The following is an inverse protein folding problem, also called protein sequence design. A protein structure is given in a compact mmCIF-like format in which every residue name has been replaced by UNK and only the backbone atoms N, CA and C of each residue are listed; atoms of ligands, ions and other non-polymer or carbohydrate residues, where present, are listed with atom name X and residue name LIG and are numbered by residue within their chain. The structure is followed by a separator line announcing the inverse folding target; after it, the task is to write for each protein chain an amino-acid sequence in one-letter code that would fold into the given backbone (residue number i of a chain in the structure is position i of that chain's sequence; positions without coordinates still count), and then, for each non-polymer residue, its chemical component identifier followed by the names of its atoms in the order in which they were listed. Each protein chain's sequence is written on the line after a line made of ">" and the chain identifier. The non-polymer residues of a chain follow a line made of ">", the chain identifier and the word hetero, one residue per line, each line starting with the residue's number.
data_IF_988871246993
#
_entry.id   IF_988871246993
#
_cell.length_a   1.000
_cell.length_b   1.000
_cell.length_c   1.000
_cell.angle_alpha   90.00
_cell.angle_beta   90.00
_cell.angle_gamma   90.00
#
_symmetry.space_group_name_H-M   'P 1'
#
loop_
_entity.id
_entity.type
_entity.pdbx_description
1 polymer ?
#
# COMPACT_ATOMS: atom_id res chain seq x y z
N UNK A 1 49.42 10.74 -13.16
CA UNK A 1 49.05 9.52 -14.13
C UNK A 1 48.78 8.17 -13.46
N UNK A 2 47.96 6.94 -13.49
CA UNK A 2 47.83 6.37 -12.77
C UNK A 2 47.44 6.25 -11.51
N UNK A 3 46.60 6.44 -10.53
CA UNK A 3 45.71 5.26 -9.65
C UNK A 3 44.12 6.15 -9.58
N UNK A 4 43.49 5.19 -10.41
CA UNK A 4 42.23 5.56 -10.31
C UNK A 4 41.12 4.31 -11.50
N UNK A 5 41.33 2.91 -11.12
CA UNK A 5 40.34 1.83 -11.98
C UNK A 5 40.62 0.84 -11.27
N UNK A 6 39.85 0.78 -10.27
CA UNK A 6 39.74 -0.41 -9.74
C UNK A 6 38.16 -0.48 -8.36
N UNK A 7 37.43 0.36 -9.04
CA UNK A 7 36.33 0.21 -7.70
C UNK A 7 34.91 0.55 -8.12
N UNK A 8 34.44 0.25 -9.40
CA UNK A 8 32.80 -0.08 -9.96
C UNK A 8 32.77 -0.78 -10.96
N UNK A 9 32.96 -2.11 -10.21
CA UNK A 9 32.59 -3.56 -10.73
C UNK A 9 32.29 -4.68 -9.47
N UNK A 10 31.72 -4.48 -8.99
CA UNK A 10 30.94 -5.57 -8.20
C UNK A 10 29.86 -5.77 -7.41
N UNK A 11 28.68 -5.08 -7.65
CA UNK A 11 27.39 -5.33 -7.23
C UNK A 11 26.02 -4.77 -8.06
N UNK A 12 25.89 -5.82 -9.30
CA UNK A 12 25.13 -6.15 -9.88
C UNK A 12 25.43 -8.05 -9.75
N UNK A 13 24.99 -8.64 -8.74
CA UNK A 13 24.70 -10.16 -8.24
C UNK A 13 23.53 -9.95 -9.00
N UNK A 14 23.09 -10.77 -10.64
CA UNK A 14 22.13 -10.60 -11.14
C UNK A 14 21.76 -12.26 -10.65
N UNK A 15 20.21 -11.97 -9.76
CA UNK A 15 19.52 -13.38 -9.44
C UNK A 15 19.47 -13.74 -10.50
N UNK A 16 20.19 -15.50 -11.08
CA UNK A 16 19.84 -16.51 -11.64
C UNK A 16 18.47 -17.10 -11.57
N UNK A 17 17.53 -17.34 -12.97
CA UNK A 17 16.14 -17.58 -12.58
C UNK A 17 16.48 -18.97 -11.40
N UNK A 18 15.53 -19.47 -10.82
CA UNK A 18 15.31 -20.66 -10.28
C UNK A 18 16.44 -21.01 -8.87
N UNK A 19 17.34 -20.10 -8.81
CA UNK A 19 18.34 -19.82 -8.02
C UNK A 19 17.53 -19.80 -6.61
N UNK A 20 17.51 -20.39 -6.06
CA UNK A 20 17.41 -20.04 -4.43
C UNK A 20 18.34 -18.60 -3.63
N UNK A 21 17.11 -18.25 -3.16
CA UNK A 21 17.68 -16.62 -2.83
C UNK A 21 18.85 -16.27 -1.34
N UNK A 22 19.99 -15.69 -2.15
CA UNK A 22 21.29 -15.53 -1.30
C UNK A 22 21.35 -14.44 -0.33
N UNK A 23 21.20 -14.42 0.90
CA UNK A 23 21.34 -13.11 2.05
C UNK A 23 22.43 -12.41 0.93
N UNK A 24 22.07 -10.71 1.19
CA UNK A 24 22.11 -9.92 0.34
C UNK A 24 23.26 -9.15 2.25
N UNK A 25 24.23 -8.62 2.29
CA UNK A 25 24.94 -7.70 3.47
C UNK A 25 24.32 -6.44 2.21
N UNK A 26 23.69 -5.87 3.38
CA UNK A 26 22.95 -4.43 3.14
C UNK A 26 23.28 -3.35 3.85
N UNK A 27 23.80 -2.06 2.95
CA UNK A 27 24.48 -0.84 4.04
C UNK A 27 23.50 -0.10 3.25
N UNK A 28 21.88 0.40 4.95
CA UNK A 28 20.58 0.66 4.51
C UNK A 28 21.09 2.75 4.18
N UNK A 29 21.19 3.10 3.42
CA UNK A 29 21.24 4.58 3.12
C UNK A 29 20.42 5.19 3.97
N UNK A 30 21.22 6.37 4.67
CA UNK A 30 21.16 7.41 5.70
C UNK A 30 19.96 8.54 5.15
N UNK A 31 18.89 8.46 5.38
CA UNK A 31 17.68 9.48 5.78
C UNK A 31 17.52 10.41 6.74
N UNK A 32 16.84 11.42 6.59
CA UNK A 32 16.30 12.49 7.54
C UNK A 32 15.06 12.11 8.46
N UNK A 33 15.62 12.65 9.90
CA UNK A 33 14.32 12.47 11.01
C UNK A 33 13.49 13.38 10.61
N UNK A 34 12.08 13.04 10.74
CA UNK A 34 11.31 13.53 10.39
C UNK A 34 10.74 14.87 11.61
N UNK A 35 10.36 15.89 10.79
CA UNK A 35 10.66 16.70 11.38
C UNK A 35 9.52 17.59 12.78
N UNK A 36 8.38 16.76 12.32
CA UNK A 36 6.84 17.32 12.92
C UNK A 36 6.53 15.88 14.38
N UNK A 37 5.87 16.25 15.03
CA UNK A 37 4.89 15.75 15.71
C UNK A 37 4.00 14.80 14.58
N UNK A 38 3.22 13.68 14.53
CA UNK A 38 2.24 12.82 13.72
C UNK A 38 1.08 13.60 13.77
N UNK A 39 0.91 14.13 15.51
CA UNK A 39 -0.81 14.68 14.94
C UNK A 39 -0.61 16.32 13.90
N UNK A 40 0.40 17.23 13.63
CA UNK A 40 0.59 18.26 12.95
C UNK A 40 1.14 17.78 11.96
N UNK A 41 1.39 16.19 11.22
CA UNK A 41 1.62 16.02 10.02
C UNK A 41 0.54 15.43 9.51
N UNK A 42 0.17 16.58 8.44
CA UNK A 42 -0.96 16.46 7.73
C UNK A 42 -0.65 15.23 6.40
N UNK A 43 -1.72 14.15 5.87
CA UNK A 43 -1.91 13.26 5.16
C UNK A 43 -1.31 14.02 3.69
N UNK A 44 -0.31 13.42 2.77
CA UNK A 44 0.11 13.97 1.54
C UNK A 44 -1.10 13.47 0.35
N UNK A 45 -1.34 14.65 -0.44
CA UNK A 45 -2.79 14.79 -1.21
C UNK A 45 -1.94 14.12 -2.72
N UNK A 46 -2.24 12.80 -2.38
CA UNK A 46 -2.13 12.18 -3.82
C UNK A 46 -2.97 12.05 -4.40
N UNK A 47 -2.30 13.08 -5.66
CA UNK A 47 -3.40 13.32 -7.29
C UNK A 47 -3.37 12.47 -8.37
N UNK A 48 -2.80 11.15 -8.71
CA UNK A 48 -2.35 9.94 -9.24
C UNK A 48 -3.30 10.41 -10.97
N UNK A 49 -4.42 11.59 -11.09
CA UNK A 49 -4.65 11.33 -12.03
C UNK A 49 -4.63 12.88 -12.97
N UNK A 50 -4.46 12.86 -14.25
CA UNK A 50 -3.94 13.99 -15.76
C UNK A 50 -4.72 14.39 -16.12
N UNK A 51 -4.76 15.68 -16.70
CA UNK A 51 -5.14 16.02 -17.99
C UNK A 51 -5.31 15.30 -19.36
N UNK A 52 -6.41 14.98 -20.00
CA UNK A 52 -5.68 14.13 -21.52
C UNK A 52 -5.92 13.13 -21.48
N UNK A 53 -5.09 11.88 -22.12
CA UNK A 53 -5.30 10.98 -22.51
C UNK A 53 -4.65 9.99 -21.48
N UNK A 54 -5.58 8.47 -21.40
CA UNK A 54 -5.24 7.64 -20.46
C UNK A 54 -4.48 6.76 -20.73
N UNK A 55 -3.38 6.25 -20.17
CA UNK A 55 -2.42 5.07 -20.56
C UNK A 55 -2.39 4.19 -20.01
N UNK A 56 -2.37 2.99 -19.46
CA UNK A 56 -1.88 1.88 -19.11
C UNK A 56 -0.79 1.57 -18.76
N UNK A 57 -0.12 1.78 -17.77
CA UNK A 57 1.47 1.60 -17.46
C UNK A 57 1.48 1.13 -16.01
N UNK A 58 3.00 0.82 -15.72
CA UNK A 58 3.17 0.37 -14.30
C UNK A 58 3.32 1.89 -13.40
N UNK A 59 3.43 2.43 -14.23
CA UNK A 59 3.46 4.17 -13.16
C UNK A 59 4.22 4.24 -11.67
N UNK A 60 5.40 3.27 -12.13
CA UNK A 60 6.16 2.93 -11.27
C UNK A 60 7.88 4.06 -11.34
N UNK A 61 8.39 4.64 -10.21
CA UNK A 61 9.23 5.24 -9.92
C UNK A 61 9.79 4.80 -9.00
N UNK A 62 11.42 5.76 -8.86
CA UNK A 62 12.05 5.30 -8.28
C UNK A 62 11.80 6.07 -6.80
N UNK A 63 12.13 5.49 -5.32
CA UNK A 63 11.54 5.66 -4.40
C UNK A 63 12.62 6.08 -3.51
N UNK A 64 12.66 7.34 -2.50
CA UNK A 64 13.32 7.89 -1.90
C UNK A 64 13.54 6.88 -0.90
N UNK A 65 14.17 6.48 0.00
CA UNK A 65 14.53 5.80 1.44
C UNK A 65 13.75 6.82 2.09
N UNK A 66 13.71 7.75 2.56
CA UNK A 66 13.32 8.76 3.47
C UNK A 66 11.51 8.43 3.49
N UNK A 67 10.81 7.41 2.31
CA UNK A 67 9.38 7.82 2.13
C UNK A 67 9.25 6.44 1.72
N UNK A 68 9.73 5.77 2.83
CA UNK A 68 9.20 3.85 2.77
C UNK A 68 8.19 3.94 3.00
N UNK A 69 7.71 4.52 4.31
CA UNK A 69 6.80 4.35 5.15
C UNK A 69 6.09 6.01 5.50
N UNK A 70 5.31 6.49 5.61
CA UNK A 70 4.38 7.99 5.20
C UNK A 70 3.58 7.71 6.28
N UNK A 71 3.74 7.67 7.45
CA UNK A 71 2.81 8.55 8.44
C UNK A 71 2.24 9.44 8.75
N UNK A 72 0.64 9.98 9.42
CA UNK A 72 0.28 11.19 9.79
C UNK A 72 -0.68 11.01 10.77
N UNK A 73 -1.57 12.17 10.79
CA UNK A 73 -2.02 12.54 11.78
C UNK A 73 -3.53 11.58 12.66
N UNK A 74 -3.62 11.03 10.98
CA UNK A 74 -4.92 10.33 11.22
C UNK A 74 -4.16 8.36 12.00
N UNK A 75 -3.00 8.83 12.11
CA UNK A 75 -2.27 7.14 12.60
C UNK A 75 -3.26 6.38 13.67
N UNK A 76 -3.31 7.30 14.81
CA UNK A 76 -4.93 6.65 15.78
C UNK A 76 -5.74 6.05 15.02
N UNK A 77 -6.45 6.79 14.40
CA UNK A 77 -8.30 6.22 13.59
C UNK A 77 -7.34 4.86 13.18
N UNK A 78 -6.25 5.11 12.28
CA UNK A 78 -5.78 3.53 11.55
C UNK A 78 -5.61 2.66 12.69
N UNK A 79 -4.89 2.93 13.36
CA UNK A 79 -4.48 1.65 13.99
C UNK A 79 -6.01 1.18 14.90
N UNK A 80 -6.90 2.40 15.31
CA UNK A 80 -8.25 1.56 16.30
C UNK A 80 -8.74 0.64 14.89
N UNK A 81 -9.03 0.84 13.75
CA UNK A 81 -9.73 0.27 13.13
C UNK A 81 -9.36 -0.76 12.16
N UNK A 82 -7.62 -1.29 12.56
CA UNK A 82 -6.68 -2.02 12.07
C UNK A 82 -6.97 -3.23 13.31
N UNK A 83 -6.91 -2.55 14.41
CA UNK A 83 -7.01 -3.52 15.52
C UNK A 83 -8.08 -4.36 15.34
N UNK A 84 -9.16 -3.39 15.40
CA UNK A 84 -10.27 -4.05 15.40
C UNK A 84 -10.74 -5.18 14.43
N UNK A 85 -10.05 -5.09 12.93
CA UNK A 85 -9.91 -5.58 12.04
C UNK A 85 -9.19 -7.16 12.54
N UNK A 86 -7.95 -7.00 12.96
CA UNK A 86 -7.77 -8.25 13.56
C UNK A 86 -7.83 -8.63 13.92
N UNK A 87 -8.78 -8.26 15.16
CA UNK A 87 -9.47 -9.04 16.01
C UNK A 87 -10.67 -9.94 15.37
N UNK A 88 -11.36 -9.11 14.63
CA UNK A 88 -12.67 -9.47 13.88
C UNK A 88 -12.93 -10.32 12.87
N UNK A 89 -11.89 -10.29 12.25
CA UNK A 89 -11.22 -11.23 10.79
C UNK A 89 -10.33 -12.03 10.90
N UNK A 90 -9.66 -12.25 12.14
CA UNK A 90 -8.60 -12.92 12.22
C UNK A 90 -7.49 -13.35 10.58
N UNK A 91 -7.82 -14.68 10.54
CA UNK A 91 -6.97 -15.31 9.59
C UNK A 91 -7.68 -14.82 7.94
N UNK A 92 -8.73 -13.94 8.04
CA UNK A 92 -9.01 -13.59 6.64
C UNK A 92 -8.22 -11.87 6.58
N UNK A 93 -7.54 -11.69 7.41
CA UNK A 93 -6.22 -10.42 7.56
C UNK A 93 -5.28 -10.24 7.18
N UNK A 94 -4.90 -11.24 8.68
CA UNK A 94 -3.43 -11.34 8.69
C UNK A 94 -3.24 -12.73 8.97
N UNK A 95 -2.29 -13.55 7.34
CA UNK A 95 -1.77 -14.54 7.47
C UNK A 95 -0.41 -14.81 6.78
N UNK A 96 0.28 -15.91 7.41
CA UNK A 96 1.62 -16.30 6.97
C UNK A 96 1.82 -17.89 6.51
N UNK A 97 1.58 -18.25 5.19
CA UNK A 97 1.68 -19.41 4.56
C UNK A 97 2.94 -20.42 5.03
N UNK A 98 2.66 -21.45 4.86
CA UNK A 98 4.19 -22.39 5.80
C UNK A 98 4.20 -22.81 4.07
N UNK A 99 5.84 -23.91 4.23
CA UNK A 99 6.09 -24.14 3.07
C UNK A 99 5.76 -25.66 2.78
N UNK A 100 4.60 -25.72 3.12
CA UNK A 100 3.75 -26.90 3.03
C UNK A 100 2.32 -26.43 2.01
N UNK A 101 1.96 -24.88 1.74
CA UNK A 101 1.11 -24.60 1.14
C UNK A 101 1.22 -24.71 -0.62
N UNK A 102 2.74 -24.67 -1.14
CA UNK A 102 2.86 -24.92 -2.13
C UNK A 102 4.24 -25.65 -2.12
N UNK A 103 4.60 -26.19 -3.19
CA UNK A 103 5.79 -26.80 -3.29
C UNK A 103 6.36 -26.00 -4.29
N UNK A 104 5.88 -25.06 -4.53
CA UNK A 104 6.93 -24.04 -6.25
C UNK A 104 7.21 -23.09 -5.29
N UNK A 105 7.26 -23.11 -3.78
CA UNK A 105 7.42 -21.87 -3.41
C UNK A 105 7.47 -22.13 -1.53
N UNK A 106 8.34 -21.37 -0.76
CA UNK A 106 8.50 -21.32 -0.02
C UNK A 106 7.62 -20.52 1.07
N UNK A 107 7.28 -20.81 2.13
CA UNK A 107 6.68 -20.35 3.06
C UNK A 107 7.01 -18.79 3.18
N UNK A 108 6.09 -18.14 3.91
CA UNK A 108 6.22 -16.17 4.51
C UNK A 108 7.04 -16.16 5.33
N UNK A 109 7.24 -17.11 6.69
CA UNK A 109 7.73 -17.15 7.79
C UNK A 109 8.97 -16.28 8.09
N UNK A 110 10.10 -16.53 7.24
CA UNK A 110 11.43 -16.00 7.45
C UNK A 110 11.38 -14.13 7.27
N UNK A 111 10.21 -14.18 6.31
CA UNK A 111 10.19 -12.87 5.81
C UNK A 111 9.48 -12.16 6.25
N UNK A 112 8.35 -12.31 7.45
CA UNK A 112 7.25 -11.77 8.09
C UNK A 112 8.07 -11.31 9.50
N UNK A 113 9.27 -12.47 9.40
CA UNK A 113 10.28 -11.94 10.98
C UNK A 113 11.20 -10.80 10.35
N UNK A 114 11.93 -11.01 9.36
CA UNK A 114 12.54 -9.95 8.36
C UNK A 114 11.66 -8.12 8.65
N UNK A 115 10.72 -8.44 8.16
CA UNK A 115 9.83 -7.72 8.12
C UNK A 115 9.42 -6.33 9.15
N UNK A 116 9.53 -7.32 9.89
CA UNK A 116 9.21 -6.30 11.02
C UNK A 116 10.34 -5.76 12.24
N UNK A 117 11.44 -6.36 11.60
CA UNK A 117 12.36 -5.71 12.26
C UNK A 117 13.23 -5.10 11.39
N UNK A 118 13.01 -5.01 9.98
CA UNK A 118 12.93 -3.99 9.14
C UNK A 118 11.99 -2.49 9.29
N UNK A 119 11.05 -2.91 9.96
CA UNK A 119 9.81 -1.84 10.01
C UNK A 119 10.72 -0.69 11.23
N UNK A 120 10.54 -1.82 12.33
CA UNK A 120 11.33 -1.05 13.81
C UNK A 120 12.57 -0.33 13.46
N UNK A 121 13.55 -0.69 12.90
CA UNK A 121 14.92 -0.14 12.62
C UNK A 121 14.33 1.11 11.71
N UNK A 122 13.46 1.24 10.34
CA UNK A 122 13.18 2.08 10.14
C UNK A 122 12.17 3.46 11.01
N UNK A 123 10.88 2.78 11.25
CA UNK A 123 10.57 3.73 11.47
C UNK A 123 10.65 4.55 13.35
N UNK A 124 11.67 4.05 14.00
CA UNK A 124 12.58 4.49 15.14
C UNK A 124 13.39 5.33 14.51
N UNK A 125 13.87 5.39 13.45
CA UNK A 125 14.74 6.37 12.64
C UNK A 125 14.46 7.49 12.30
N UNK A 126 13.11 7.10 11.55
CA UNK A 126 11.95 8.15 10.32
C UNK A 126 11.59 8.63 11.82
N UNK A 127 10.93 8.09 12.78
CA UNK A 127 9.84 9.02 13.83
C UNK A 127 9.80 8.65 15.39
N UNK A 128 11.22 9.10 15.48
CA UNK A 128 11.92 9.11 16.96
C UNK A 128 10.99 9.54 18.18
N UNK A 129 10.10 10.55 17.98
CA UNK A 129 8.87 10.99 18.66
C UNK A 129 7.78 9.85 19.04
N UNK A 130 7.48 9.46 17.77
CA UNK A 130 7.05 8.31 17.84
C UNK A 130 7.28 7.06 18.44
N UNK A 131 8.55 6.27 17.94
CA UNK A 131 8.68 5.06 17.91
C UNK A 131 9.57 5.54 19.18
N UNK A 132 9.68 4.28 20.44
CA UNK A 132 11.19 4.08 21.03
C UNK A 132 11.26 2.93 20.59
N UNK A 133 12.76 2.43 21.20
CA UNK A 133 13.34 0.92 21.04
C UNK A 133 13.81 0.64 22.19
N UNK A 134 13.79 -0.45 22.63
CA UNK A 134 14.93 -1.50 23.48
C UNK A 134 15.54 -2.49 22.77
N UNK A 135 16.44 -2.39 22.93
CA UNK A 135 17.52 -3.58 22.13
C UNK A 135 18.06 -4.69 22.67
N UNK A 136 18.21 -6.00 22.47
CA UNK A 136 18.88 -7.22 23.15
C UNK A 136 20.76 -6.48 23.11
N UNK A 137 21.14 -7.03 24.50
CA UNK A 137 22.48 -7.29 24.71
C UNK A 137 23.42 -7.57 23.70
N UNK A 138 23.13 -8.72 23.10
CA UNK A 138 24.02 -9.34 22.01
C UNK A 138 23.71 -9.00 21.13
N UNK A 139 24.90 -9.27 19.74
CA UNK A 139 24.03 -8.83 18.32
C UNK A 139 23.35 -10.48 17.93
N UNK A 140 22.76 -10.28 17.30
CA UNK A 140 21.97 -11.56 16.57
C UNK A 140 22.49 -12.74 16.17
N UNK A 141 22.47 -13.62 16.26
CA UNK A 141 23.80 -15.13 16.04
C UNK A 141 23.06 -15.96 14.63
N UNK A 142 21.70 -15.68 14.20
CA UNK A 142 21.35 -16.42 13.31
C UNK A 142 21.15 -15.41 11.94
N UNK A 143 21.03 -14.23 12.22
CA UNK A 143 20.58 -12.97 11.42
C UNK A 143 21.17 -11.95 11.76
N UNK A 144 21.30 -10.84 10.76
CA UNK A 144 21.89 -9.56 11.20
C UNK A 144 20.55 -8.51 11.20
N UNK A 145 19.54 -8.66 11.87
CA UNK A 145 18.27 -7.79 12.23
C UNK A 145 18.84 -6.21 12.19
N UNK A 146 19.50 -6.10 13.39
CA UNK A 146 19.92 -4.55 13.78
C UNK A 146 20.68 -3.95 12.64
N UNK A 147 20.43 -2.86 12.19
CA UNK A 147 20.86 -1.80 10.98
C UNK A 147 22.35 -1.87 11.73
N UNK A 148 23.33 -1.23 10.67
CA UNK A 148 24.17 -0.60 10.88
C UNK A 148 25.04 -1.44 11.96
N UNK A 149 25.10 -3.26 12.17
CA UNK A 149 25.56 -3.86 12.60
C UNK A 149 24.96 -3.65 14.65
N UNK A 150 24.23 -2.56 14.78
CA UNK A 150 23.48 -2.89 16.30
C UNK A 150 22.78 -3.93 16.69
N UNK A 151 23.09 -4.24 17.69
CA UNK A 151 22.26 -5.82 18.49
C UNK A 151 20.42 -5.32 17.69
N UNK A 152 19.72 -6.59 17.32
CA UNK A 152 18.27 -6.60 17.38
C UNK A 152 17.31 -6.08 18.45
N UNK A 153 16.76 -5.24 17.48
CA UNK A 153 15.22 -4.46 18.41
C UNK A 153 14.77 -5.62 19.57
N UNK A 154 14.93 -5.32 20.54
CA UNK A 154 13.94 -6.70 21.38
C UNK A 154 12.61 -6.08 21.59
N UNK A 155 12.22 -4.65 21.72
CA UNK A 155 10.87 -3.86 21.90
C UNK A 155 10.69 -2.50 21.10
N UNK A 156 9.44 -2.62 20.60
CA UNK A 156 9.26 -1.16 19.77
C UNK A 156 8.15 -0.95 20.88
N UNK A 157 8.17 0.42 21.07
CA UNK A 157 6.72 1.12 21.66
C UNK A 157 6.09 2.10 20.75
N UNK A 158 5.10 2.42 20.96
CA UNK A 158 4.03 3.17 19.86
C UNK A 158 3.76 4.23 21.02
N UNK A 159 4.40 5.00 21.50
CA UNK A 159 3.97 6.12 22.41
C UNK A 159 2.93 6.77 22.23
N UNK A 160 2.31 7.14 20.98
CA UNK A 160 1.06 8.19 21.06
C UNK A 160 -0.07 6.58 21.67
N UNK A 161 0.25 5.60 21.85
CA UNK A 161 -0.78 4.83 21.96
C UNK A 161 -0.77 4.17 23.22
N UNK A 162 0.23 4.23 24.04
CA UNK A 162 1.30 3.62 25.07
C UNK A 162 1.16 2.33 24.80
N UNK A 163 2.03 1.91 23.38
CA UNK A 163 1.35 0.59 23.38
C UNK A 163 3.26 -0.42 23.15
N UNK A 164 3.25 -1.42 23.96
CA UNK A 164 4.80 -1.84 23.03
C UNK A 164 4.54 -3.44 22.86
N UNK A 165 5.58 -3.33 22.05
CA UNK A 165 5.68 -4.81 21.07
C UNK A 165 7.09 -5.80 21.20
N UNK A 166 6.51 -6.64 21.87
CA UNK A 166 8.58 -7.61 22.09
C UNK A 166 8.27 -8.15 20.27
N UNK A 167 9.50 -7.93 19.52
CA UNK A 167 9.93 -8.67 18.43
C UNK A 167 10.61 -9.87 18.38
N UNK A 168 9.47 -10.71 17.83
CA UNK A 168 10.43 -12.45 17.83
C UNK A 168 11.48 -12.04 17.02
N UNK A 169 12.40 -13.19 17.11
CA UNK A 169 13.92 -13.18 16.61
C UNK A 169 14.13 -13.72 15.64
N UNK A 170 12.64 -15.39 15.46
CA UNK A 170 12.84 -16.39 14.40
C UNK A 170 11.19 -16.90 14.46
N UNK A 171 11.25 -17.62 13.16
CA UNK A 171 10.20 -18.12 13.29
C UNK A 171 9.50 -18.82 14.14
N UNK A 172 10.67 -19.45 15.05
CA UNK A 172 10.16 -20.61 15.89
C UNK A 172 10.35 -19.99 17.37
N UNK A 173 9.92 -18.65 17.63
CA UNK A 173 10.13 -18.09 18.41
C UNK A 173 8.86 -18.10 19.83
N UNK A 174 8.27 -19.11 19.84
CA UNK A 174 7.33 -19.19 20.40
C UNK A 174 6.13 -19.18 19.11
N UNK A 175 4.98 -20.04 19.65
CA UNK A 175 3.66 -20.61 18.73
C UNK A 175 3.64 -18.69 18.00
N UNK A 176 2.87 -19.54 16.97
CA UNK A 176 2.21 -18.34 15.78
C UNK A 176 3.64 -16.84 15.33
N UNK A 177 5.05 -16.72 16.10
CA UNK A 177 5.85 -16.37 16.06
C UNK A 177 5.45 -14.88 14.07
N UNK A 178 5.62 -15.66 13.54
CA UNK A 178 5.23 -15.20 12.17
C UNK A 178 4.05 -14.10 12.29
N UNK A 179 3.03 -15.00 12.64
CA UNK A 179 1.31 -14.36 12.43
C UNK A 179 2.10 -12.66 13.55
N UNK A 180 2.49 -13.08 14.80
CA UNK A 180 2.64 -12.19 15.59
C UNK A 180 3.58 -10.88 14.78
N UNK A 181 4.79 -11.00 14.22
CA UNK A 181 5.65 -10.39 13.84
C UNK A 181 4.57 -9.65 11.93
N UNK A 182 4.10 -10.35 11.48
CA UNK A 182 2.85 -9.69 10.93
C UNK A 182 2.18 -8.43 11.32
N UNK A 183 1.38 -9.31 12.20
CA UNK A 183 0.21 -8.17 13.54
C UNK A 183 0.99 -7.01 13.59
N UNK A 184 1.86 -7.26 14.49
CA UNK A 184 3.36 -6.08 15.12
C UNK A 184 3.41 -4.96 14.15
N UNK A 185 3.96 -5.88 12.69
CA UNK A 185 4.32 -4.96 10.96
C UNK A 185 3.02 -4.20 11.20
N UNK A 186 1.90 -4.95 10.84
CA UNK A 186 0.49 -4.05 10.62
C UNK A 186 0.54 -3.29 11.43
N UNK A 187 0.46 -3.10 12.97
CA UNK A 187 0.24 -2.27 13.97
C UNK A 187 1.27 -1.07 13.97
N UNK A 188 2.23 -1.51 13.95
CA UNK A 188 3.37 -0.09 13.21
C UNK A 188 2.94 0.85 12.35
N UNK A 189 2.33 0.56 11.33
CA UNK A 189 2.10 1.57 9.79
C UNK A 189 0.78 1.56 10.02
N UNK A 190 0.33 2.96 8.77
CA UNK A 190 -1.12 2.87 8.37
C UNK A 190 -1.11 2.06 6.81
N UNK A 191 -0.35 1.12 6.40
CA UNK A 191 -0.32 0.74 5.80
C UNK A 191 -0.40 -0.74 5.40
N UNK A 192 -1.34 -1.36 4.50
CA UNK A 192 -1.63 -2.55 4.05
C UNK A 192 -0.04 -3.60 3.48
N UNK A 193 -0.15 -4.76 3.63
CA UNK A 193 1.49 -5.63 3.22
C UNK A 193 0.95 -6.42 3.06
N UNK A 194 1.44 -6.53 2.12
CA UNK A 194 1.51 -7.99 0.86
C UNK A 194 3.29 -8.18 1.18
N UNK A 195 3.66 -9.93 1.56
CA UNK A 195 4.69 -10.51 0.75
C UNK A 195 4.55 -11.27 -0.33
N UNK A 196 5.97 -10.76 -1.09
CA UNK A 196 5.66 -11.99 -2.18
C UNK A 196 6.94 -12.57 -2.27
N UNK A 197 6.54 -14.27 -2.36
CA UNK A 197 8.24 -14.78 -2.58
C UNK A 197 7.82 -15.41 -3.90
N UNK A 198 9.62 -15.21 -4.64
CA UNK A 198 9.97 -15.98 -6.03
C UNK A 198 9.94 -17.48 -5.46
N UNK A 199 9.34 -17.97 -6.55
CA UNK A 199 9.10 -19.43 -6.44
C UNK A 199 9.86 -20.14 -7.45
N UNK A 200 10.47 -21.31 -7.12
CA UNK A 200 11.32 -22.07 -7.93
C UNK A 200 10.93 -22.12 -9.42
N UNK A 201 9.95 -21.60 -10.19
CA UNK A 201 9.65 -21.58 -11.63
C UNK A 201 9.41 -20.50 -11.67
N UNK A 202 10.43 -19.14 -11.00
CA UNK A 202 10.38 -17.97 -11.40
C UNK A 202 9.22 -16.97 -11.28
N UNK A 203 7.84 -17.50 -10.75
CA UNK A 203 7.10 -16.53 -10.61
C UNK A 203 7.09 -16.22 -9.21
N UNK A 204 6.15 -15.51 -8.90
CA UNK A 204 6.13 -14.40 -7.07
C UNK A 204 4.67 -14.87 -6.68
N UNK A 205 4.94 -15.10 -5.11
CA UNK A 205 3.45 -15.78 -4.98
C UNK A 205 3.37 -14.82 -3.51
N UNK A 206 2.26 -14.77 -3.09
CA UNK A 206 1.73 -13.95 -1.79
C UNK A 206 1.65 -14.77 -0.91
N UNK A 207 2.84 -14.82 0.32
CA UNK A 207 2.94 -15.99 1.34
C UNK A 207 2.52 -15.56 2.90
N UNK A 208 2.77 -14.09 2.62
CA UNK A 208 2.26 -13.39 3.88
C UNK A 208 1.53 -12.06 3.99
N UNK A 209 0.61 -11.98 4.46
CA UNK A 209 -0.41 -10.61 4.60
C UNK A 209 -0.55 -10.24 5.68
N UNK A 210 -0.82 -8.49 5.78
CA UNK A 210 -1.91 -8.02 6.57
C UNK A 210 -2.60 -6.82 5.84
N UNK A 211 -3.39 -7.35 5.56
CA UNK A 211 -4.53 -6.56 4.63
C UNK A 211 -6.10 -6.22 5.77
N UNK A 212 -5.46 -5.32 6.12
CA UNK A 212 -6.65 -4.75 7.36
C UNK A 212 -7.83 -3.82 6.65
N UNK A 213 -6.84 -3.07 5.31
CA UNK A 213 -7.91 -1.73 4.58
C UNK A 213 -7.93 -1.97 3.32
N UNK A 214 -8.30 -3.21 2.62
CA UNK A 214 -8.24 -3.55 1.21
C UNK A 214 -9.04 -2.31 0.47
N UNK A 215 -8.27 -2.30 -0.81
CA UNK A 215 -9.00 -1.49 -1.83
C UNK A 215 -9.58 -2.40 -3.09
N UNK A 216 -11.23 -2.92 -2.32
CA UNK A 216 -12.43 -3.40 -2.94
C UNK A 216 -11.51 -5.35 -3.49
N UNK A 217 -10.89 -5.93 -2.82
CA UNK A 217 -10.45 -7.48 -2.78
C UNK A 217 -10.10 -7.85 -1.32
N UNK A 218 -10.33 -9.09 -1.38
CA UNK A 218 -10.00 -10.01 0.02
C UNK A 218 -8.69 -10.18 -0.44
N UNK A 219 -7.76 -10.71 1.57
CA UNK A 219 -6.79 -11.00 1.47
C UNK A 219 -6.62 -12.65 1.35
N UNK A 220 -8.01 -13.11 1.80
CA UNK A 220 -8.66 -14.46 2.08
C UNK A 220 -8.78 -15.03 0.30
N UNK A 221 -9.09 -13.98 -0.66
CA UNK A 221 -9.16 -14.72 -2.16
C UNK A 221 -7.58 -14.42 -2.58
N UNK A 222 -6.89 -14.46 -2.15
CA UNK A 222 -5.90 -14.15 -3.05
C UNK A 222 -4.04 -14.94 -2.30
N UNK A 223 -4.47 -15.25 -1.31
CA UNK A 223 -3.33 -15.71 -0.52
C UNK A 223 -2.53 -17.18 -1.24
N UNK A 224 -1.87 -17.31 -1.39
CA UNK A 224 -0.98 -18.17 -1.93
C UNK A 224 -1.13 -18.59 -3.42
N UNK A 225 -1.89 -17.20 -4.19
CA UNK A 225 -2.13 -17.51 -5.78
C UNK A 225 -0.41 -16.66 -6.48
N UNK A 226 -0.15 -16.75 -7.62
CA UNK A 226 1.29 -15.98 -8.02
C UNK A 226 0.53 -14.87 -8.57
N UNK A 227 1.53 -13.93 -8.54
CA UNK A 227 1.61 -12.46 -9.07
C UNK A 227 0.23 -12.14 -10.23
N UNK A 228 0.40 -12.81 -11.23
CA UNK A 228 -0.15 -12.78 -12.43
C UNK A 228 -1.51 -13.66 -12.17
N UNK A 229 -2.17 -14.60 -11.34
CA UNK A 229 -3.43 -15.02 -11.05
C UNK A 229 -4.25 -14.19 -10.01
N UNK A 230 -3.56 -13.30 -9.66
CA UNK A 230 -4.24 -12.09 -8.82
C UNK A 230 -4.94 -11.40 -9.46
N UNK A 231 -3.70 -10.62 -10.41
CA UNK A 231 -3.73 -9.47 -11.27
C UNK A 231 -5.02 -10.30 -12.22
N UNK A 232 -5.23 -11.29 -12.72
CA UNK A 232 -6.01 -11.75 -14.03
C UNK A 232 -7.21 -11.94 -13.18
N UNK A 233 -7.61 -12.84 -12.33
CA UNK A 233 -8.66 -13.02 -11.65
C UNK A 233 -9.07 -11.96 -10.66
N UNK A 234 -8.48 -11.09 -10.39
CA UNK A 234 -8.67 -9.31 -10.09
C UNK A 234 -9.42 -8.57 -11.38
N UNK A 235 -9.41 -9.30 -12.73
CA UNK A 235 -10.38 -8.45 -13.95
C UNK A 235 -8.88 -6.89 -14.17
N UNK A 236 -8.16 -7.12 -13.76
CA UNK A 236 -7.38 -5.95 -14.10
C UNK A 236 -6.96 -5.76 -16.02
N UNK A 237 -7.73 -4.38 -16.32
CA UNK A 237 -7.58 -4.50 -17.93
C UNK A 237 -6.28 -4.57 -18.54
N UNK A 238 -6.34 -5.15 -19.65
CA UNK A 238 -5.02 -5.42 -20.37
C UNK A 238 -3.72 -6.09 -19.67
N UNK A 239 -4.01 -6.27 -18.56
CA UNK A 239 -3.43 -6.83 -17.70
C UNK A 239 -2.57 -7.77 -18.96
N UNK A 240 -2.65 -9.41 -19.15
CA UNK A 240 -1.78 -10.63 -20.08
C UNK A 240 -1.24 -9.71 -21.31
N UNK A 241 -1.99 -8.97 -21.88
CA UNK A 241 -1.66 -8.08 -22.84
C UNK A 241 -0.52 -7.46 -23.20
N UNK A 242 -0.46 -6.33 -22.26
CA UNK A 242 0.82 -5.00 -21.97
C UNK A 242 1.12 -5.17 -19.91
N UNK A 243 0.51 -5.48 -19.79
CA UNK A 243 1.54 -5.53 -17.55
C UNK A 243 2.07 -7.03 -17.09
N UNK A 244 1.53 -8.06 -17.80
CA UNK A 244 2.33 -9.39 -17.37
C UNK A 244 3.58 -9.38 -17.73
N UNK A 245 4.05 -9.26 -18.78
CA UNK A 245 5.63 -10.09 -18.94
C UNK A 245 6.26 -8.87 -18.66
N UNK A 246 5.68 -7.12 -18.73
CA UNK A 246 6.86 -6.32 -18.11
C UNK A 246 6.96 -6.08 -16.57
N UNK A 247 6.16 -6.77 -15.75
CA UNK A 247 5.31 -6.93 -14.25
C UNK A 247 6.34 -8.06 -13.63
N UNK A 248 6.42 -8.95 -14.12
CA UNK A 248 7.07 -10.70 -13.92
C UNK A 248 8.87 -10.12 -13.98
N UNK A 249 9.22 -9.60 -15.12
CA UNK A 249 10.84 -8.72 -15.21
C UNK A 249 10.84 -7.90 -13.96
N UNK A 250 10.05 -7.32 -14.49
CA UNK A 250 10.42 -6.01 -13.08
C UNK A 250 10.36 -6.44 -11.43
N UNK A 251 9.58 -7.34 -11.19
CA UNK A 251 9.73 -8.37 -9.62
C UNK A 251 11.13 -8.81 -9.95
N UNK A 252 11.33 -9.74 -10.59
CA UNK A 252 12.78 -10.41 -10.35
C UNK A 252 13.84 -9.42 -10.67
N UNK A 253 13.45 -8.64 -11.20
CA UNK A 253 14.91 -7.39 -11.53
C UNK A 253 15.29 -6.37 -10.31
N UNK A 254 14.07 -6.52 -9.33
CA UNK A 254 14.08 -5.32 -8.15
C UNK A 254 15.42 -5.63 -7.06
N UNK A 255 16.13 -4.96 -7.60
CA UNK A 255 16.98 -4.82 -6.62
C UNK A 255 16.93 -4.30 -4.87
N UNK A 256 17.78 -4.99 -4.09
CA UNK A 256 17.25 -4.39 -2.78
C UNK A 256 17.60 -2.83 -2.34
N UNK A 257 18.25 -2.37 -2.89
CA UNK A 257 18.86 -0.73 -3.22
C UNK A 257 17.77 0.10 -3.74
N UNK A 258 17.19 -0.30 -4.77
CA UNK A 258 16.14 0.86 -5.54
C UNK A 258 14.78 0.04 -5.09
N UNK A 259 14.03 0.39 -4.20
CA UNK A 259 12.59 0.43 -3.61
C UNK A 259 11.93 1.49 -4.63
N UNK A 260 11.12 1.01 -5.32
CA UNK A 260 9.91 1.51 -5.77
C UNK A 260 9.07 1.75 -5.25
N UNK A 261 8.20 3.12 -5.73
CA UNK A 261 6.84 3.74 -5.65
C UNK A 261 6.05 4.00 -6.46
N UNK A 262 4.78 3.84 -6.77
CA UNK A 262 3.54 4.06 -8.06
C UNK A 262 2.13 4.08 -6.79
N UNK A 263 1.43 5.26 -7.59
CA UNK A 263 0.13 5.40 -7.63
C UNK A 263 -1.43 4.77 -7.92
N UNK A 264 -2.14 4.32 -7.80
CA UNK A 264 -3.31 3.73 -7.80
C UNK A 264 -4.36 4.93 -7.35
N UNK A 265 -5.90 4.59 -8.00
CA UNK A 265 -6.44 5.73 -7.03
C UNK A 265 -7.92 4.64 -7.95
N UNK A 266 -9.47 4.55 -7.05
CA UNK A 266 -10.50 4.46 -7.48
C UNK A 266 -11.94 5.42 -6.55
N UNK A 267 -12.94 5.50 -7.31
CA UNK A 267 -13.75 6.25 -6.54
C UNK A 267 -14.66 5.08 -5.66
N UNK A 268 -14.65 5.29 -4.45
CA UNK A 268 -15.23 4.88 -3.17
C UNK A 268 -17.04 5.82 -2.63
N UNK A 269 -18.10 4.86 -2.74
CA UNK A 269 -18.98 5.30 -2.60
C UNK A 269 -19.38 4.60 -0.79
N UNK A 270 -19.49 5.91 0.10
CA UNK A 270 -19.83 5.34 1.59
C UNK A 270 -21.02 5.72 2.31
N UNK A 271 -21.52 5.52 3.52
CA UNK A 271 -22.94 5.84 4.21
C UNK A 271 -22.65 7.47 4.10
N UNK A 272 -23.96 8.00 3.78
CA UNK A 272 -24.09 9.49 4.13
C UNK A 272 -24.05 9.70 5.60
N UNK A 273 -23.68 10.93 5.56
CA UNK A 273 -23.54 11.41 7.07
C UNK A 273 -24.53 11.07 7.94
N UNK A 274 -25.61 10.91 8.14
CA UNK A 274 -26.97 11.04 8.68
C UNK A 274 -27.33 9.78 9.21
N UNK A 275 -26.72 8.85 7.98
CA UNK A 275 -26.68 6.86 8.31
C UNK A 275 -25.55 6.25 8.95
N UNK A 276 -24.73 7.01 9.36
CA UNK A 276 -23.20 7.14 10.12
C UNK A 276 -23.73 6.77 11.34
N UNK A 277 -23.53 5.39 11.85
CA UNK A 277 -23.51 5.17 13.49
C UNK A 277 -22.43 5.65 14.15
N UNK A 278 -22.90 6.51 15.24
CA UNK A 278 -22.62 7.23 16.55
C UNK A 278 -21.50 5.92 17.35
N UNK A 279 -20.40 6.45 17.27
CA UNK A 279 -19.09 5.79 17.48
C UNK A 279 -19.08 4.48 17.03
N UNK A 280 -19.27 3.69 15.24
CA UNK A 280 -18.85 3.33 15.00
C UNK A 280 -17.60 3.57 14.63
N UNK A 281 -16.47 2.45 14.58
CA UNK A 281 -14.89 2.08 14.59
C UNK A 281 -14.41 3.07 13.14
N UNK A 282 -15.20 2.60 12.12
CA UNK A 282 -14.68 2.95 10.55
C UNK A 282 -16.36 3.22 10.24
N UNK A 283 -16.25 5.08 10.20
CA UNK A 283 -17.65 5.81 9.90
C UNK A 283 -17.26 6.29 8.54
N UNK A 284 -15.72 6.01 7.67
CA UNK A 284 -15.83 6.54 6.45
C UNK A 284 -15.63 4.91 5.70
N UNK A 285 -15.55 3.84 6.17
CA UNK A 285 -15.67 3.00 5.31
C UNK A 285 -14.60 2.36 4.81
N UNK A 286 -13.02 2.85 5.35
CA UNK A 286 -12.14 2.90 5.13
C UNK A 286 -11.42 1.62 4.87
N UNK A 287 -11.84 0.13 6.14
CA UNK A 287 -11.66 -0.75 5.97
C UNK A 287 -12.24 -1.65 4.73
N UNK A 288 -13.48 -1.31 4.69
CA UNK A 288 -14.37 -2.03 3.76
C UNK A 288 -15.58 -1.52 3.58
N UNK A 289 -15.84 -1.23 1.93
CA UNK A 289 -17.04 -0.04 2.21
C UNK A 289 -18.19 -1.04 1.38
N UNK A 290 -18.97 -1.29 2.29
CA UNK A 290 -20.23 -1.68 2.48
C UNK A 290 -21.05 -0.94 0.91
N UNK A 291 -21.01 0.47 1.18
CA UNK A 291 -21.87 0.93 0.22
C UNK A 291 -20.97 1.26 -1.35
N UNK A 292 -19.88 0.33 -2.00
CA UNK A 292 -19.38 0.28 -2.52
C UNK A 292 -19.64 -1.26 -3.43
N UNK A 293 -19.32 -2.06 -2.20
CA UNK A 293 -18.99 -3.43 -2.90
C UNK A 293 -20.02 -4.49 -2.16
N UNK A 294 -21.00 -4.10 -1.17
CA UNK A 294 -21.98 -4.72 -0.44
C UNK A 294 -21.36 -5.34 0.82
N UNK A 295 -21.96 -6.08 1.32
CA UNK A 295 -21.14 -6.93 2.44
C UNK A 295 -20.36 -7.62 2.53
N UNK A 296 -19.10 -7.31 3.58
CA UNK A 296 -18.19 -7.88 3.16
C UNK A 296 -18.24 -9.89 2.98
N UNK A 297 -18.82 -9.84 3.58
CA UNK A 297 -19.07 -11.86 3.73
C UNK A 297 -19.79 -12.43 2.71
N UNK A 298 -20.52 -11.64 1.96
CA UNK A 298 -21.22 -12.09 0.47
C UNK A 298 -20.45 -11.67 -0.54
N UNK A 299 -19.15 -10.73 -0.33
CA UNK A 299 -18.13 -10.68 -1.46
C UNK A 299 -17.93 -11.55 -2.43
N UNK A 300 -17.78 -11.49 -3.31
CA UNK A 300 -16.98 -12.45 -4.35
C UNK A 300 -15.67 -11.77 -5.25
N UNK A 301 -15.01 -12.77 -5.10
CA UNK A 301 -13.63 -12.14 -6.07
C UNK A 301 -14.47 -12.34 -7.32
N UNK A 302 -14.13 -10.86 -7.85
CA UNK A 302 -14.68 -10.14 -9.15
C UNK A 302 -15.82 -9.59 -8.91
N UNK A 303 -16.85 -9.46 -7.95
CA UNK A 303 -18.27 -8.70 -7.79
C UNK A 303 -17.98 -7.81 -7.08
N UNK A 304 -17.00 -6.28 -7.75
CA UNK A 304 -16.67 -5.04 -7.04
C UNK A 304 -17.50 -4.77 -7.70
N UNK A 305 -17.94 -3.45 -7.06
CA UNK A 305 -19.12 -2.41 -7.41
C UNK A 305 -20.55 -3.27 -7.53
N UNK A 306 -20.74 -4.24 -6.43
CA UNK A 306 -21.78 -4.68 -6.47
C UNK A 306 -22.93 -4.19 -4.99
N UNK A 307 -22.99 -3.03 -5.07
CA UNK A 307 -23.94 -2.56 -4.15
C UNK A 307 -25.47 -3.27 -3.55
N UNK A 308 -25.51 -2.80 -2.37
CA UNK A 308 -26.54 -3.33 -1.71
C UNK A 308 -27.83 -2.77 -2.73
N UNK A 309 -28.84 -3.77 -2.57
CA UNK A 309 -30.30 -3.45 -3.83
C UNK A 309 -30.43 -2.13 -3.51
N UNK A 310 -31.03 -1.97 -2.20
CA UNK A 310 -31.36 -0.76 -1.38
C UNK A 310 -30.51 -0.28 -0.92
N UNK A 311 -30.30 0.91 -1.49
CA UNK A 311 -29.50 2.17 -1.21
C UNK A 311 -29.52 3.61 -1.43
N UNK A 312 -29.10 4.53 -1.13
CA UNK A 312 -29.37 6.10 -1.40
C UNK A 312 -28.52 6.09 -3.06
N UNK A 313 -28.78 6.54 -3.85
CA UNK A 313 -28.07 7.24 -4.75
C UNK A 313 -26.61 8.07 -4.45
N UNK A 314 -25.87 7.79 -4.77
CA UNK A 314 -24.43 8.64 -4.69
C UNK A 314 -24.62 10.11 -4.42
N UNK A 315 -24.07 10.66 -3.34
CA UNK A 315 -23.87 12.02 -3.44
C UNK A 315 -22.92 12.98 -3.61
N UNK A 316 -22.07 13.87 -3.53
CA UNK A 316 -20.96 14.29 -3.47
C UNK A 316 -20.06 14.08 -2.02
N UNK A 317 -20.99 14.22 -1.09
CA UNK A 317 -21.11 13.73 0.16
C UNK A 317 -20.69 12.56 0.98
N UNK A 318 -21.15 11.50 -0.22
CA UNK A 318 -20.85 10.26 -0.15
C UNK A 318 -19.94 9.66 -0.98
N UNK A 319 -18.95 10.50 -1.53
CA UNK A 319 -18.12 10.14 -2.60
C UNK A 319 -16.35 10.44 -2.07
N UNK A 320 -15.57 9.06 -2.01
CA UNK A 320 -14.30 9.24 -1.64
C UNK A 320 -13.48 9.16 -3.21
N UNK A 321 -12.20 9.65 -3.23
CA UNK A 321 -11.16 9.79 -3.81
C UNK A 321 -10.50 8.59 -3.18
N UNK A 322 -10.68 7.79 -2.96
CA UNK A 322 -9.71 6.29 -2.22
C UNK A 322 -8.23 5.90 -3.38
N UNK A 323 -7.60 7.10 -2.83
CA UNK A 323 -6.06 6.95 -3.33
C UNK A 323 -4.85 6.31 -2.82
N UNK A 324 -4.39 4.81 -3.05
CA UNK A 324 -3.68 4.50 -3.11
C UNK A 324 -1.81 5.09 -3.16
N UNK A 325 -0.64 5.30 -2.69
CA UNK A 325 0.11 4.70 -2.72
C UNK A 325 1.00 3.89 -2.19
N UNK A 326 1.85 3.00 -3.27
CA UNK A 326 1.94 1.62 -3.29
C UNK A 326 3.54 1.66 -3.16
N UNK A 327 4.39 1.40 -2.24
CA UNK A 327 5.75 0.82 -2.57
C UNK A 327 5.93 -0.94 -2.49
N UNK A 328 7.25 -0.84 -3.39
CA UNK A 328 7.74 -2.23 -3.74
C UNK A 328 9.29 -2.05 -3.44
N UNK A 329 10.02 -2.84 -2.10
CA UNK A 329 10.96 -3.35 -1.81
C UNK A 329 11.21 -4.88 -1.56
N UNK A 330 12.25 -4.83 -1.94
CA UNK A 330 12.90 -6.13 -1.83
C UNK A 330 13.69 -6.06 -0.27
N UNK A 331 13.41 -7.02 0.29
CA UNK A 331 13.91 -7.67 1.65
C UNK A 331 15.39 -7.94 1.34
N UNK A 332 16.71 -7.57 2.01
CA UNK A 332 18.14 -8.14 2.13
C UNK A 332 18.45 -9.71 2.60
N UNK A 333 17.12 -10.01 3.74
CA UNK A 333 17.82 -12.03 3.94
C UNK A 333 16.97 -12.72 3.30
N UNK A 334 15.76 -12.38 3.74
CA UNK A 334 14.32 -13.22 2.94
C UNK A 334 14.39 -13.30 0.99
N UNK A 335 14.89 -12.37 0.56
CA UNK A 335 14.94 -11.94 -0.84
C UNK A 335 13.35 -11.60 -1.53
N UNK A 336 12.17 -11.78 -0.23
CA UNK A 336 10.64 -11.17 -0.37
C UNK A 336 10.51 -9.67 -0.90
N UNK A 337 9.61 -9.58 -1.97
CA UNK A 337 9.03 -8.26 -2.21
C UNK A 337 8.17 -7.86 -1.31
N UNK A 338 8.08 -6.30 -0.58
CA UNK A 338 7.26 -6.39 0.57
C UNK A 338 6.65 -5.12 -0.64
N UNK A 339 5.17 -5.22 -0.46
CA UNK A 339 4.19 -4.45 -0.98
C UNK A 339 3.45 -4.00 0.03
N UNK A 340 3.76 -2.45 0.05
CA UNK A 340 2.78 -1.29 1.33
C UNK A 340 1.74 -1.01 0.13
N UNK A 341 0.70 -0.34 1.14
CA UNK A 341 -1.02 -0.14 -0.28
C UNK A 341 -0.65 0.76 1.36
N UNK A 342 -0.21 2.47 1.42
CA UNK A 342 -1.03 2.97 2.21
C UNK A 342 -2.06 3.61 1.21
N UNK A 343 -3.36 3.69 1.96
CA UNK A 343 -4.86 4.34 1.50
C UNK A 343 -5.06 5.36 2.19
N UNK A 344 -5.47 6.52 1.01
CA UNK A 344 -6.05 7.82 1.78
C UNK A 344 -7.57 7.78 1.05
N UNK A 345 -8.23 8.60 1.87
CA UNK A 345 -10.04 8.83 1.70
C UNK A 345 -9.91 10.36 1.75
N UNK A 346 -9.92 10.90 0.63
CA UNK A 346 -10.63 12.42 0.47
C UNK A 346 -11.76 12.50 -0.18
N UNK A 347 -12.82 13.48 0.24
CA UNK A 347 -14.11 13.96 0.10
C UNK A 347 -14.01 14.57 -1.23
N UNK A 348 -15.18 14.08 -2.45
CA UNK A 348 -15.35 14.78 -3.53
C UNK A 348 -15.95 16.13 -3.18
N UNK A 349 -16.20 16.59 -1.95
CA UNK A 349 -16.42 17.99 -2.18
C UNK A 349 -15.53 18.90 -1.08
N UNK A 350 -14.07 18.11 -0.77
CA UNK A 350 -12.83 18.49 -0.94
C UNK A 350 -11.91 18.86 -2.05
N UNK A 351 -12.53 17.81 -3.23
CA UNK A 351 -11.21 17.98 -4.49
C UNK A 351 -12.27 19.11 -5.43
N UNK A 352 -13.56 19.38 -5.06
CA UNK A 352 -14.53 20.56 -5.51
C UNK A 352 -13.86 21.91 -5.48
N UNK A 353 -13.13 21.90 -4.22
CA UNK A 353 -12.65 23.30 -3.21
C UNK A 353 -11.54 23.27 -3.72
N UNK A 354 -10.81 22.23 -4.47
CA UNK A 354 -9.12 22.37 -4.47
C UNK A 354 -9.07 22.64 -5.92
N UNK A 355 -8.23 24.08 -5.75
CA UNK A 355 -7.44 24.44 -6.99
C UNK A 355 -7.44 23.68 -8.10
N UNK A 356 -8.09 23.46 -9.50
CA UNK A 356 -7.06 22.82 -10.36
C UNK A 356 -7.78 21.47 -10.74
N UNK A 357 -8.03 20.50 -9.23
CA UNK A 357 -7.86 19.41 -9.06
C UNK A 357 -9.66 18.92 -9.35
N UNK A 358 -10.51 19.43 -9.66
CA UNK A 358 -12.16 19.34 -10.17
C UNK A 358 -11.98 18.97 -11.86
N UNK A 359 -11.68 19.93 -12.51
CA UNK A 359 -11.30 19.94 -14.04
C UNK A 359 -10.28 18.67 -14.36
N UNK A 360 -9.32 18.60 -13.66
CA UNK A 360 -8.33 17.20 -14.26
C UNK A 360 -9.02 16.37 -14.10
N UNK A 361 -9.32 15.21 -12.47
CA UNK A 361 -9.91 14.42 -11.99
C UNK A 361 -11.41 13.91 -13.19
N UNK A 362 -12.18 15.28 -13.66
CA UNK A 362 -13.49 15.10 -14.40
C UNK A 362 -12.87 14.86 -15.85
N UNK A 363 -11.51 15.23 -16.70
CA UNK A 363 -10.88 15.18 -17.56
C UNK A 363 -10.16 13.84 -18.20
N UNK A 364 -9.79 13.16 -17.01
CA UNK A 364 -9.24 12.13 -16.90
C UNK A 364 -10.17 11.00 -16.37
N UNK A 365 -11.62 11.21 -16.30
CA UNK A 365 -13.12 10.43 -15.81
C UNK A 365 -13.03 9.93 -16.89
N UNK A 366 -13.18 11.11 -18.17
CA UNK A 366 -13.43 10.93 -19.47
C UNK A 366 -12.76 10.16 -20.38
N UNK A 367 -11.49 10.14 -20.11
CA UNK A 367 -10.46 9.02 -20.84
C UNK A 367 -10.58 7.64 -21.02
N UNK A 368 -11.00 7.81 -19.78
CA UNK A 368 -10.74 5.90 -19.21
C UNK A 368 -11.45 5.30 -20.23
N UNK A 369 -10.34 4.12 -20.87
CA UNK A 369 -11.18 3.61 -21.53
C UNK A 369 -12.39 2.39 -21.27
N UNK A 370 -13.49 1.76 -22.47
CA UNK A 370 -14.33 1.00 -21.72
C UNK A 370 -14.20 0.52 -20.64
N UNK A 371 -13.25 -0.95 -20.45
CA UNK A 371 -12.92 -1.91 -19.32
C UNK A 371 -11.82 -1.39 -18.06
N UNK A 372 -11.20 0.20 -18.69
CA UNK A 372 -10.78 0.89 -16.90
C UNK A 372 -11.68 1.56 -16.53
N UNK A 373 -13.30 2.29 -17.53
CA UNK A 373 -14.23 2.38 -16.60
C UNK A 373 -15.19 1.18 -16.23
N UNK A 374 -15.41 0.36 -16.32
CA UNK A 374 -15.99 -0.90 -15.93
C UNK A 374 -14.97 -1.74 -14.51
N UNK A 375 -13.92 -1.48 -14.76
CA UNK A 375 -12.75 -2.15 -13.58
C UNK A 375 -12.93 -0.86 -12.40
N UNK A 376 -12.96 0.26 -12.73
CA UNK A 376 -13.44 1.46 -11.30
C UNK A 376 -14.69 1.70 -11.33
N UNK A 377 -15.66 1.22 -11.70
CA UNK A 377 -17.06 0.91 -11.34
C UNK A 377 -17.70 1.72 -11.89
N UNK A 378 -17.82 2.49 -12.95
CA UNK A 378 -18.02 3.76 -13.61
C UNK A 378 -19.51 3.50 -13.43
N UNK A 379 -19.92 2.54 -14.31
CA UNK A 379 -21.65 2.18 -14.38
C UNK A 379 -22.27 1.62 -13.08
N UNK A 380 -21.56 0.46 -12.93
CA UNK A 380 -21.83 -0.57 -11.81
C UNK A 380 -21.89 0.09 -10.34
N UNK A 381 -20.96 1.30 -10.18
CA UNK A 381 -21.15 1.89 -8.88
C UNK A 381 -22.25 3.43 -8.92
N UNK A 382 -23.05 3.45 -9.96
CA UNK A 382 -24.01 4.38 -10.24
C UNK A 382 -23.67 5.68 -9.83
N UNK A 383 -22.27 6.19 -9.82
CA UNK A 383 -21.87 7.86 -9.06
C UNK A 383 -21.11 8.17 -10.37
N UNK A 384 -20.73 7.63 -11.85
CA UNK A 384 -20.23 8.52 -12.86
C UNK A 384 -20.77 9.98 -13.37
N UNK A 385 -22.23 10.06 -13.37
CA UNK A 385 -22.73 11.06 -14.00
C UNK A 385 -22.83 11.98 -13.34
N UNK A 386 -23.24 11.75 -11.46
CA UNK A 386 -23.59 12.69 -10.77
C UNK A 386 -21.97 13.05 -10.56
N UNK A 387 -20.89 12.35 -10.04
CA UNK A 387 -19.34 12.56 -10.07
C UNK A 387 -19.16 13.56 -11.08
N UNK A 388 -19.40 13.29 -12.41
CA UNK A 388 -18.74 14.17 -13.38
C UNK A 388 -19.48 15.35 -13.73
N UNK A 389 -20.58 15.87 -13.41
CA UNK A 389 -21.28 16.68 -13.47
C UNK A 389 -21.11 17.70 -11.91
N UNK A 390 -20.63 17.06 -10.88
CA UNK A 390 -20.52 17.87 -10.06
C UNK A 390 -19.47 18.24 -10.17
N UNK A 391 -18.16 18.08 -10.51
CA UNK A 391 -16.82 18.26 -11.04
C UNK A 391 -16.76 19.10 -11.96
N UNK A 392 -17.63 18.68 -12.69
CA UNK A 392 -17.54 20.13 -13.75
C UNK A 392 -18.30 21.38 -13.40
N UNK A 393 -19.52 21.91 -12.50
CA UNK A 393 -19.98 23.01 -11.75
C UNK A 393 -18.93 23.09 -11.00
N UNK A 394 -17.84 22.64 -10.22
CA UNK A 394 -17.10 23.39 -9.32
C UNK A 394 -15.67 23.83 -10.13
N UNK A 395 -15.43 22.82 -11.36
CA UNK A 395 -14.50 23.34 -12.52
C UNK A 395 -15.35 24.89 -13.02
N UNK A 396 -16.30 25.10 -13.42
CA UNK A 396 -16.97 26.46 -13.91
C UNK A 396 -16.63 27.12 -13.20
N UNK A 397 -16.90 26.97 -11.72
CA UNK A 397 -16.54 28.00 -10.55
C UNK A 397 -16.32 28.33 -10.37
N UNK A 398 -14.30 27.53 -10.60
CA UNK A 398 -13.33 27.94 -10.26
C UNK A 398 -13.05 28.84 -11.27
N UNK A 399 -13.21 28.81 -12.75
CA UNK A 399 -12.37 29.31 -14.12
C UNK A 399 -13.44 30.80 -13.79
N UNK A 400 -14.93 30.98 -13.05
CA UNK A 400 -16.20 32.16 -13.28
C UNK A 400 -15.32 32.98 -11.96
N UNK A 401 -14.74 31.96 -11.45
CA UNK A 401 -13.69 33.30 -10.22
C UNK A 401 -12.11 33.94 -10.47
N UNK A 402 -12.12 33.20 -11.43
CA UNK A 402 -10.70 33.64 -12.04
C UNK A 402 -9.83 33.02 -11.09
N UNK A 403 -10.04 31.95 -10.64
CA UNK A 403 -8.55 30.86 -10.00
C UNK A 403 -8.44 30.05 -10.94
N UNK A 404 -8.68 29.91 -12.38
CA UNK A 404 -7.80 28.93 -13.16
C UNK A 404 -7.87 29.46 -14.51
N UNK A 405 -7.01 29.89 -15.18
CA UNK A 405 -6.97 30.19 -16.68
C UNK A 405 -7.54 28.83 -17.34
N UNK A 406 -8.71 29.18 -18.60
CA UNK A 406 -9.04 28.14 -19.40
C UNK A 406 -8.18 27.78 -20.50
N UNK A 407 -7.52 26.67 -20.34
CA UNK A 407 -6.32 26.06 -21.33
C UNK A 407 -5.21 25.96 -20.41
N UNK A 408 -4.96 26.63 -19.25
CA UNK A 408 -3.97 26.12 -18.57
C UNK A 408 -4.09 24.38 -18.14
N UNK A 409 -2.99 23.31 -19.14
CA UNK A 409 -2.82 22.36 -18.40
C UNK A 409 -1.40 22.90 -17.30
N UNK A 410 -2.21 23.17 -16.65
CA UNK A 410 -1.13 23.00 -15.05
C UNK A 410 -0.38 21.67 -15.03
N UNK A 411 0.53 21.47 -15.50
CA UNK A 411 1.29 20.72 -16.19
C UNK A 411 2.22 20.26 -14.59
N UNK A 412 1.82 21.55 -13.83
CA UNK A 412 3.45 21.22 -12.84
C UNK A 412 2.22 21.86 -11.48
N UNK A 413 1.23 21.17 -11.01
CA UNK A 413 0.39 21.41 -9.91
C UNK A 413 1.13 21.08 -8.59
N UNK A 414 2.61 20.67 -8.98
CA UNK A 414 3.18 19.76 -7.70
C UNK A 414 2.97 18.62 -7.06
N UNK A 415 1.58 18.22 -7.09
CA UNK A 415 0.98 17.01 -6.67
C UNK A 415 1.84 15.76 -6.38
N UNK A 416 2.27 15.23 -5.34
CA UNK A 416 2.44 14.02 -5.46
C UNK A 416 2.18 12.98 -6.41
N UNK A 417 2.78 12.86 -7.45
CA UNK A 417 2.45 11.49 -8.23
C UNK A 417 2.42 10.01 -7.59
#
# INVERSE_FOLDING_TARGET
>A
MEVCSAIFLSYQLFHERGKEWTHIAFRYPKFDIWPLELSETKPIPYRPFRWGSYHITMGTRSMPWADWIELDNQYQQYQRIRAHRIETQGPGVIQVLDDNANPAVKGGHLAAIELVHELAEYLSRRYPTTFHVSRHTKPDVDYKWGWDGLPPIKTITVVPLNETHELPLSPFNGDWASERAMTISALLIQDDLAVMIEGTDGRYYFQAGAICVPGFWRMRDKIGMPLDEIHISGGVPQYREKLHLSLERFFRRLPVEKPVIRNNYFLQTVRPQRDRMAGSIDPEELAWSECTNGPENEFRNGDRFAPPKYRAAPTPEMLRLRSERQTLRRLPISGAIIFTIRTYLTPLEALGREPGVPGRLASSMREWPREVGDYKGKDRGTWYAMALAYLDKCHQEQLDRGEFEEGEKNRESGYPY
#
